data_IF_951993549863
#
_entry.id   IF_951993549863
#
_cell.length_a   1.000
_cell.length_b   1.000
_cell.length_c   1.000
_cell.angle_alpha   90.00
_cell.angle_beta   90.00
_cell.angle_gamma   90.00
#
_symmetry.space_group_name_H-M   'P 1'
#
loop_
_entity.id
_entity.type
_entity.pdbx_description
1 polymer ?
#
# COMPACT_ATOMS: atom_id res chain seq x y z
N UNK A 1 -9.20 7.85 -0.97
CA UNK A 1 -9.68 8.36 0.52
C UNK A 1 -9.42 7.22 1.40
N UNK A 2 -8.79 7.47 2.55
CA UNK A 2 -8.86 6.35 4.14
C UNK A 2 -9.68 6.97 5.60
N UNK A 3 -11.18 6.42 5.25
CA UNK A 3 -11.58 7.00 6.83
C UNK A 3 -11.06 6.84 8.28
N UNK A 4 -10.18 5.82 8.15
CA UNK A 4 -9.49 5.58 9.42
C UNK A 4 -7.94 5.88 9.20
N UNK A 5 -7.53 6.78 8.14
CA UNK A 5 -5.99 7.82 8.31
C UNK A 5 -5.26 6.53 8.77
N UNK A 6 -5.16 5.56 7.94
CA UNK A 6 -3.75 4.33 8.05
C UNK A 6 -3.09 4.07 7.36
N UNK A 7 -3.12 4.97 6.09
CA UNK A 7 -2.12 4.89 4.97
C UNK A 7 -1.55 6.01 5.09
N UNK A 8 -0.27 6.10 5.12
CA UNK A 8 1.19 7.00 5.47
C UNK A 8 1.65 6.98 3.51
N UNK A 9 2.29 8.36 2.65
CA UNK A 9 2.94 8.29 2.01
C UNK A 9 3.62 9.18 1.94
N UNK A 10 4.87 8.82 1.82
CA UNK A 10 5.96 9.73 1.17
C UNK A 10 6.39 10.33 -0.57
N UNK A 11 6.48 10.80 -1.28
CA UNK A 11 6.77 10.99 -1.74
C UNK A 11 8.66 11.81 -2.29
N UNK A 12 8.84 11.00 -2.94
CA UNK A 12 10.25 11.62 -3.62
C UNK A 12 10.19 12.02 -5.44
N UNK A 13 11.15 12.65 -5.77
CA UNK A 13 11.70 13.28 -6.88
C UNK A 13 13.02 12.35 -7.43
N UNK A 14 12.91 11.62 -8.56
CA UNK A 14 13.99 11.07 -9.07
C UNK A 14 14.13 12.17 -10.50
N UNK A 15 15.64 12.45 -10.65
CA UNK A 15 15.49 13.03 -11.81
C UNK A 15 15.93 12.03 -13.66
N UNK A 16 14.97 12.91 -14.22
CA UNK A 16 14.21 12.49 -14.97
C UNK A 16 13.02 11.99 -15.35
N UNK A 17 12.25 12.01 -14.27
CA UNK A 17 11.01 11.96 -14.06
C UNK A 17 10.00 12.90 -13.37
N UNK A 18 9.38 12.63 -14.79
CA UNK A 18 8.44 14.45 -14.48
C UNK A 18 7.42 14.05 -13.33
N UNK A 19 6.88 13.07 -12.71
CA UNK A 19 6.05 12.46 -12.19
C UNK A 19 6.88 12.06 -10.38
N UNK A 20 6.09 12.55 -9.43
CA UNK A 20 6.38 12.26 -8.39
C UNK A 20 6.10 10.69 -7.98
N UNK A 21 6.79 9.80 -6.97
CA UNK A 21 6.91 8.61 -6.93
C UNK A 21 6.74 8.38 -5.63
N UNK A 22 5.80 7.42 -5.21
CA UNK A 22 5.72 7.11 -3.32
C UNK A 22 7.83 6.03 -3.22
N UNK A 23 8.69 6.99 -2.09
CA UNK A 23 9.73 6.68 -1.53
C UNK A 23 8.87 5.82 -0.09
N UNK A 24 7.85 5.90 0.14
CA UNK A 24 7.60 5.30 1.66
C UNK A 24 6.21 5.32 1.34
N UNK A 25 5.73 3.81 1.93
CA UNK A 25 4.13 3.89 1.57
C UNK A 25 4.13 2.70 2.96
N UNK A 26 3.39 3.42 4.08
CA UNK A 26 3.08 2.67 4.71
C UNK A 26 1.87 1.80 5.63
N UNK A 27 0.71 0.87 5.65
CA UNK A 27 -0.49 0.89 5.54
C UNK A 27 -0.59 -0.21 7.01
N UNK A 28 -1.37 0.27 8.00
CA UNK A 28 -1.56 -0.55 9.13
C UNK A 28 -3.06 -0.52 9.12
N UNK A 29 -2.60 -2.34 9.09
CA UNK A 29 -3.83 -3.48 8.52
C UNK A 29 -4.88 -3.38 9.98
N UNK A 30 -4.24 -3.26 11.31
CA UNK A 30 -4.79 -3.22 12.65
C UNK A 30 -5.65 -2.22 12.69
N UNK A 31 -6.19 -1.17 11.80
CA UNK A 31 -6.86 0.07 11.78
C UNK A 31 -7.86 0.23 10.27
N UNK A 32 -7.58 -1.04 9.62
CA UNK A 32 -8.06 -0.91 8.68
C UNK A 32 -9.54 -1.16 8.94
N UNK A 33 -10.30 -1.10 8.13
CA UNK A 33 -12.14 -1.39 7.94
C UNK A 33 -12.38 -1.99 6.55
N UNK A 34 -11.25 -2.70 5.96
CA UNK A 34 -11.61 -2.82 4.83
C UNK A 34 -12.61 -2.50 4.11
N UNK A 35 -13.01 -1.13 3.79
CA UNK A 35 -13.79 -0.55 3.12
C UNK A 35 -13.65 -0.14 2.14
N UNK A 36 -12.24 -0.76 0.89
CA UNK A 36 -12.34 -0.32 -0.28
C UNK A 36 -11.89 1.13 -1.01
N UNK A 37 -12.17 1.74 -0.20
CA UNK A 37 -12.29 3.70 -0.65
C UNK A 37 -10.62 4.04 -1.16
N UNK A 38 -10.06 3.03 -0.79
CA UNK A 38 -8.65 3.46 -1.33
C UNK A 38 -8.05 2.41 -2.27
N UNK A 39 -8.81 2.11 -2.83
CA UNK A 39 -8.65 1.28 -4.26
C UNK A 39 -9.52 1.79 -5.34
N UNK A 40 -11.03 2.14 -5.13
CA UNK A 40 -11.98 3.35 -5.67
C UNK A 40 -11.09 4.59 -5.84
N UNK A 41 -10.65 4.83 -5.24
CA UNK A 41 -10.13 6.45 -5.55
C UNK A 41 -8.70 6.32 -5.96
N UNK A 42 -8.11 5.05 -6.02
CA UNK A 42 -6.47 5.39 -6.84
C UNK A 42 -7.05 5.23 -8.10
N UNK A 43 -6.35 6.21 -8.85
CA UNK A 43 -6.11 6.74 -9.91
C UNK A 43 -5.12 6.00 -10.73
N UNK A 44 -4.19 5.67 -10.31
CA UNK A 44 -3.13 4.77 -11.16
C UNK A 44 -3.12 3.04 -10.71
N UNK A 45 -4.33 2.63 -9.97
CA UNK A 45 -5.12 1.20 -9.78
C UNK A 45 -3.95 0.45 -8.96
N UNK A 46 -2.97 1.79 -8.40
CA UNK A 46 -1.78 0.29 -7.45
C UNK A 46 -2.04 -0.31 -6.46
N UNK A 47 -2.73 0.16 -5.73
CA UNK A 47 -3.65 -0.82 -4.55
C UNK A 47 -4.59 -1.49 -5.38
N UNK A 48 -4.36 -3.08 -5.04
CA UNK A 48 -5.31 -4.24 -5.09
C UNK A 48 -6.07 -5.00 -3.22
N UNK A 49 -7.01 -4.63 -3.13
CA UNK A 49 -7.52 -6.01 -1.70
C UNK A 49 -8.35 -6.83 -2.64
N UNK A 50 -7.24 -8.03 -2.42
CA UNK A 50 -7.15 -9.21 -2.69
C UNK A 50 -8.20 -10.31 -1.61
N UNK A 51 -8.49 -11.26 -2.36
CA UNK A 51 -9.59 -12.07 -1.37
C UNK A 51 -9.31 -13.17 0.36
N UNK A 52 -7.39 -12.28 0.65
CA UNK A 52 -7.35 -13.48 1.50
C UNK A 52 -7.93 -12.86 2.77
N UNK A 53 -8.27 -13.37 3.74
CA UNK A 53 -9.28 -13.43 5.02
C UNK A 53 -8.48 -14.16 5.97
N UNK A 54 -7.28 -15.14 5.80
CA UNK A 54 -6.67 -15.68 6.91
C UNK A 54 -5.40 -14.86 7.27
N UNK A 55 -5.80 -13.28 7.95
CA UNK A 55 -4.70 -12.99 8.06
C UNK A 55 -3.99 -12.79 9.88
N UNK A 56 -4.60 -13.88 10.85
CA UNK A 56 -4.52 -14.01 11.73
C UNK A 56 -2.67 -14.07 11.94
N UNK A 57 -2.29 -13.77 12.61
CA UNK A 57 -0.81 -13.46 13.56
C UNK A 57 -0.78 -13.37 15.04
N UNK A 58 0.64 -14.09 15.45
CA UNK A 58 0.49 -13.69 16.90
C UNK A 58 1.44 -12.57 17.09
N UNK A 59 2.09 -12.13 16.44
CA UNK A 59 2.79 -10.32 16.94
C UNK A 59 2.11 -8.98 16.00
N UNK A 60 2.32 -8.30 16.46
CA UNK A 60 1.31 -6.90 15.90
C UNK A 60 2.14 -6.62 14.30
N UNK A 61 3.37 -6.29 14.70
CA UNK A 61 4.73 -6.29 13.43
C UNK A 61 4.72 -6.73 12.33
N UNK A 62 3.94 -8.69 12.15
CA UNK A 62 3.46 -8.80 11.35
C UNK A 62 2.01 -8.79 10.64
N UNK A 63 1.27 -7.68 11.16
CA UNK A 63 0.23 -7.16 10.81
C UNK A 63 0.19 -6.03 10.37
N UNK A 64 1.28 -5.88 9.47
CA UNK A 64 1.70 -4.25 9.00
C UNK A 64 1.82 -4.55 7.91
N UNK A 65 1.70 -3.84 6.73
CA UNK A 65 2.49 -3.69 5.15
C UNK A 65 3.18 -2.52 4.75
N UNK A 66 4.14 -2.70 4.32
CA UNK A 66 5.19 -1.54 4.15
C UNK A 66 5.15 -1.87 2.05
N UNK A 67 6.09 -1.33 1.87
CA UNK A 67 6.85 -0.84 0.49
C UNK A 67 7.22 -2.10 0.01
N UNK A 68 7.96 -2.89 0.40
CA UNK A 68 8.72 -4.47 0.40
C UNK A 68 7.95 -5.39 -0.13
N UNK A 69 6.38 -5.21 0.91
CA UNK A 69 5.40 -6.34 0.96
C UNK A 69 5.55 -7.40 1.89
N UNK A 70 6.48 -7.54 2.32
CA UNK A 70 6.78 -8.36 3.03
C UNK A 70 5.49 -9.02 4.79
N UNK A 71 4.64 -8.09 4.56
CA UNK A 71 3.29 -8.34 5.65
C UNK A 71 2.37 -8.85 4.48
N UNK A 72 1.63 -9.34 5.20
CA UNK A 72 -0.01 -10.42 5.16
C UNK A 72 -0.07 -9.82 3.62
N UNK A 73 -0.19 -10.22 2.67
CA UNK A 73 -0.33 -10.32 1.16
C UNK A 73 -1.87 -9.74 1.02
N UNK A 74 -3.01 -9.06 2.09
CA UNK A 74 -4.16 -9.01 1.97
C UNK A 74 -4.39 -7.48 0.26
N UNK A 75 -2.95 -6.62 0.63
CA UNK A 75 -2.83 -5.60 -0.60
C UNK A 75 -1.47 -6.04 -0.89
N UNK A 76 -1.89 -5.87 -2.35
CA UNK A 76 -0.92 -5.98 -3.27
C UNK A 76 -0.52 -4.87 -3.89
N UNK A 77 0.40 -4.78 -4.38
CA UNK A 77 0.93 -3.65 -5.70
C UNK A 77 0.35 -3.89 -6.64
N UNK A 78 -0.87 -3.57 -7.53
CA UNK A 78 -0.49 -3.26 -9.13
C UNK A 78 0.39 -3.88 -9.57
N UNK A 79 0.53 -4.53 -11.08
CA UNK A 79 1.78 -4.80 -11.55
C UNK A 79 1.95 -2.98 -11.83
N UNK A 80 1.03 -1.60 -12.51
CA UNK A 80 1.26 -0.53 -12.92
C UNK A 80 1.89 0.06 -11.36
N UNK A 81 1.47 -0.49 -9.78
CA UNK A 81 1.96 0.07 -8.88
C UNK A 81 3.48 -0.69 -8.86
N UNK A 82 3.77 -1.58 -9.22
CA UNK A 82 5.24 -2.17 -9.30
C UNK A 82 6.16 -1.33 -10.36
N UNK A 83 5.88 -0.39 -11.53
CA UNK A 83 6.10 0.78 -12.01
C UNK A 83 6.58 2.08 -11.63
N UNK A 84 5.35 2.33 -10.38
CA UNK A 84 5.49 3.17 -9.70
C UNK A 84 6.20 3.68 -8.64
N UNK A 85 6.86 2.23 -7.99
CA UNK A 85 7.73 1.76 -6.74
C UNK A 85 9.06 2.35 -7.21
N UNK A 86 9.59 3.58 -6.15
CA UNK A 86 11.36 3.74 -6.82
C UNK A 86 11.72 2.49 -6.62
N UNK A 87 12.30 1.99 -8.17
CA UNK A 87 13.37 1.32 -8.35
C UNK A 87 14.20 1.29 -8.19
N UNK A 88 15.14 0.96 -7.06
CA UNK A 88 16.73 1.11 -6.71
C UNK A 88 17.60 1.02 -7.69
#
# INVERSE_FOLDING_TARGET
MCPTQVITIEKGKKEGRKMPFPVRYDFEMERCIFCEFCVESCGFDSIILNHQFELATYNREDFSLGMEGLGQNMFEPSPAGKFSVADD
#
